data_IF_905451396269
#
_entry.id   IF_905451396269
#
_cell.length_a   1.000
_cell.length_b   1.000
_cell.length_c   1.000
_cell.angle_alpha   90.00
_cell.angle_beta   90.00
_cell.angle_gamma   90.00
#
_symmetry.space_group_name_H-M   'P 1'
#
loop_
_entity.id
_entity.type
_entity.pdbx_description
1 polymer ?
#
# COMPACT_ATOMS: atom_id res chain seq x y z
N UNK A 1 2.31 -7.52 -33.97
CA UNK A 1 2.96 -7.66 -32.80
C UNK A 1 1.79 -8.26 -31.31
N UNK A 2 2.67 -9.56 -31.39
CA UNK A 2 2.11 -10.68 -30.61
C UNK A 2 1.93 -9.78 -28.81
N UNK A 3 0.48 -10.20 -28.61
CA UNK A 3 0.76 -9.24 -26.54
C UNK A 3 1.38 -9.61 -25.82
N UNK A 4 2.52 -8.63 -25.71
CA UNK A 4 3.34 -8.87 -24.60
C UNK A 4 2.32 -9.12 -23.14
N UNK A 5 2.25 -10.41 -22.90
CA UNK A 5 1.57 -11.24 -21.81
C UNK A 5 2.01 -10.49 -20.55
N UNK A 6 1.28 -10.37 -19.68
CA UNK A 6 1.95 -9.85 -18.31
C UNK A 6 2.46 -10.31 -17.59
N UNK A 7 2.40 -11.69 -17.62
CA UNK A 7 3.88 -12.08 -17.32
C UNK A 7 5.05 -11.54 -17.56
N UNK A 8 4.73 -11.82 -19.21
CA UNK A 8 6.27 -10.99 -19.29
C UNK A 8 6.69 -9.14 -18.92
N UNK A 9 5.85 -8.91 -18.77
CA UNK A 9 5.64 -7.60 -18.45
C UNK A 9 6.39 -7.53 -17.01
N UNK A 10 5.87 -8.00 -16.26
CA UNK A 10 6.01 -8.16 -14.77
C UNK A 10 7.30 -9.37 -14.53
N UNK A 11 8.01 -9.89 -15.58
CA UNK A 11 9.52 -10.66 -15.14
C UNK A 11 10.14 -9.63 -15.74
N UNK A 12 9.71 -8.85 -16.99
CA UNK A 12 11.00 -7.75 -17.44
C UNK A 12 11.22 -6.86 -16.08
N UNK A 13 9.98 -6.73 -15.28
CA UNK A 13 9.92 -5.71 -15.00
C UNK A 13 11.19 -6.23 -13.07
N UNK A 14 10.62 -7.41 -12.44
CA UNK A 14 11.00 -8.42 -11.71
C UNK A 14 12.72 -8.14 -12.30
N UNK A 15 12.98 -8.60 -13.33
CA UNK A 15 14.57 -8.67 -14.04
C UNK A 15 14.74 -7.25 -13.76
N UNK A 16 14.60 -5.85 -13.58
CA UNK A 16 14.86 -4.59 -13.62
C UNK A 16 14.98 -4.13 -11.50
N UNK A 17 14.26 -4.72 -11.44
CA UNK A 17 14.12 -4.98 -10.16
C UNK A 17 15.44 -5.33 -9.14
N UNK A 18 15.61 -6.75 -9.73
CA UNK A 18 16.89 -7.92 -8.88
C UNK A 18 17.98 -7.02 -9.84
N UNK A 19 18.23 -6.44 -10.65
CA UNK A 19 19.50 -5.86 -10.98
C UNK A 19 20.17 -4.65 -10.56
N UNK A 20 18.44 -3.75 -9.41
CA UNK A 20 18.93 -2.68 -8.48
C UNK A 20 19.50 -2.72 -7.78
N UNK A 21 18.94 -4.46 -6.99
CA UNK A 21 19.46 -5.04 -5.66
C UNK A 21 21.22 -5.13 -5.09
N UNK A 22 21.98 -5.17 -6.91
CA UNK A 22 23.23 -5.30 -6.72
C UNK A 22 23.94 -4.19 -6.60
N UNK A 23 23.23 -2.82 -6.46
CA UNK A 23 23.64 -1.35 -6.75
C UNK A 23 23.26 -0.91 -5.45
N UNK A 24 22.69 -1.63 -4.41
CA UNK A 24 22.41 -0.58 -2.91
C UNK A 24 22.07 -0.65 -1.86
N UNK A 25 23.37 -0.66 -1.09
CA UNK A 25 23.29 -1.46 0.70
C UNK A 25 21.85 -0.46 1.19
N UNK A 26 21.40 -1.59 1.72
CA UNK A 26 20.19 -1.16 2.69
C UNK A 26 20.54 -0.40 3.82
N UNK A 27 19.74 1.20 3.71
CA UNK A 27 19.85 1.67 5.15
C UNK A 27 19.02 1.47 6.51
N UNK A 28 20.52 0.28 7.38
CA UNK A 28 19.86 0.02 8.01
C UNK A 28 19.56 1.57 9.14
N UNK A 29 18.48 1.46 9.26
CA UNK A 29 17.99 2.25 10.93
C UNK A 29 17.63 1.54 11.69
N UNK A 30 18.18 1.51 12.73
CA UNK A 30 18.62 0.26 13.64
C UNK A 30 16.79 -0.47 14.11
N UNK A 31 16.99 -1.88 13.44
CA UNK A 31 16.19 -2.73 13.60
C UNK A 31 15.45 -3.39 13.05
N UNK A 32 14.57 -2.15 12.21
CA UNK A 32 13.85 -2.22 11.05
C UNK A 32 14.04 -2.13 9.56
N UNK A 33 14.09 -2.98 8.58
CA UNK A 33 14.31 -2.44 7.14
C UNK A 33 13.74 -1.87 6.43
N UNK A 34 14.53 -0.16 6.40
CA UNK A 34 13.78 0.74 5.78
C UNK A 34 12.99 0.63 4.29
N UNK A 35 12.02 1.31 3.92
CA UNK A 35 11.29 0.96 2.76
C UNK A 35 12.64 0.95 1.66
N UNK A 36 12.25 -0.10 0.54
CA UNK A 36 13.61 -0.76 0.16
C UNK A 36 13.76 0.44 -0.89
N UNK A 37 14.94 1.38 -0.97
CA UNK A 37 15.34 2.40 -1.62
C UNK A 37 15.53 1.95 -2.96
N UNK A 38 15.63 0.64 -3.92
CA UNK A 38 16.16 0.15 -4.71
C UNK A 38 14.74 -0.65 -5.76
N UNK A 39 13.67 -0.49 -4.67
CA UNK A 39 12.16 -1.30 -5.00
C UNK A 39 10.85 -0.26 -5.27
N UNK A 40 10.84 0.64 -5.60
CA UNK A 40 9.48 1.02 -6.44
C UNK A 40 9.75 1.76 -7.85
N UNK A 41 8.69 0.79 -8.58
CA UNK A 41 8.65 0.81 -10.41
C UNK A 41 7.35 1.57 -10.39
N UNK A 42 6.82 2.75 -10.69
CA UNK A 42 5.54 3.37 -11.18
C UNK A 42 5.37 2.56 -12.49
N UNK A 43 4.23 1.50 -13.22
CA UNK A 43 3.69 1.04 -14.09
C UNK A 43 2.82 2.00 -14.37
N UNK A 44 2.41 2.86 -15.76
CA UNK A 44 1.64 3.38 -15.90
C UNK A 44 0.95 2.16 -17.37
N UNK A 45 -0.42 1.92 -17.08
CA UNK A 45 -0.63 0.79 -17.89
C UNK A 45 -2.19 0.75 -18.30
N UNK A 46 -2.49 1.49 -19.74
CA UNK A 46 -3.80 1.87 -20.53
C UNK A 46 -4.77 0.90 -20.37
N UNK A 47 -4.60 -0.21 -20.23
CA UNK A 47 -5.47 -1.66 -20.29
C UNK A 47 -5.63 -2.16 -18.87
N UNK A 48 -5.25 -1.42 -17.28
CA UNK A 48 -5.18 -1.93 -16.20
C UNK A 48 -6.99 -2.85 -15.42
N UNK A 49 -7.78 -2.46 -16.97
CA UNK A 49 -9.06 -2.95 -15.97
C UNK A 49 -9.24 -4.54 -16.91
N UNK A 50 -8.87 -4.99 -16.91
CA UNK A 50 -8.83 -6.27 -17.13
C UNK A 50 -7.71 -7.12 -16.62
N UNK A 51 -7.43 -6.63 -15.56
CA UNK A 51 -5.91 -7.10 -15.25
C UNK A 51 -6.13 -7.09 -13.50
N UNK A 52 -6.60 -8.24 -12.94
CA UNK A 52 -6.48 -8.10 -10.98
C UNK A 52 -5.46 -7.10 -10.68
N UNK A 53 -5.82 -6.11 -10.53
CA UNK A 53 -3.92 -5.61 -10.24
C UNK A 53 -4.49 -5.24 -8.65
N UNK A 54 -3.42 -4.95 -7.31
CA UNK A 54 -4.10 -4.04 -6.21
C UNK A 54 -4.11 -3.07 -5.87
N UNK A 55 -3.18 -2.21 -6.44
CA UNK A 55 -2.76 -0.89 -6.62
C UNK A 55 -3.87 -0.33 -8.13
N UNK A 56 -4.41 0.71 -7.77
CA UNK A 56 -5.51 1.47 -8.85
C UNK A 56 -5.34 2.26 -8.56
N UNK A 57 -5.13 3.43 -9.30
CA UNK A 57 -5.58 4.96 -9.40
C UNK A 57 -6.37 5.01 -10.16
N UNK A 58 -7.31 5.53 -9.55
CA UNK A 58 -9.04 6.61 -10.86
C UNK A 58 -9.01 8.08 -10.23
N UNK A 59 -9.65 8.90 -10.82
CA UNK A 59 -9.78 10.48 -10.53
C UNK A 59 -10.29 10.76 -9.61
N UNK A 60 -11.67 9.99 -9.33
CA UNK A 60 -11.59 10.20 -7.75
C UNK A 60 -11.01 10.37 -6.76
N UNK A 61 -10.20 9.25 -6.76
CA UNK A 61 -9.08 8.99 -5.63
C UNK A 61 -8.18 10.26 -5.67
N UNK A 62 -7.74 10.25 -6.94
CA UNK A 62 -6.65 11.48 -7.44
C UNK A 62 -7.56 13.18 -6.58
N UNK A 63 -8.89 12.94 -7.12
CA UNK A 63 -9.79 14.30 -6.43
C UNK A 63 -9.72 14.68 -5.02
N UNK A 64 -9.90 13.54 -4.33
CA UNK A 64 -10.21 13.82 -2.96
C UNK A 64 -8.89 13.80 -2.37
N UNK A 65 -7.21 13.38 -2.90
CA UNK A 65 -6.40 13.24 -2.32
C UNK A 65 -6.05 14.84 -2.86
N UNK A 66 -5.82 15.34 -3.77
CA UNK A 66 -5.45 17.00 -4.12
C UNK A 66 -6.84 18.30 -3.32
N UNK A 67 -7.63 17.44 -3.11
CA UNK A 67 -8.39 18.50 -2.05
C UNK A 67 -7.72 18.44 -0.64
N UNK A 68 -7.37 16.89 -0.02
CA UNK A 68 -6.69 16.98 1.19
C UNK A 68 -5.60 17.55 1.28
N UNK A 69 -4.72 17.84 0.53
CA UNK A 69 -3.41 17.83 0.45
C UNK A 69 -2.99 19.43 -0.17
N UNK A 70 -4.16 19.85 -0.32
CA UNK A 70 -4.13 21.85 -1.47
C UNK A 70 -3.34 22.73 -0.02
N UNK A 71 -2.55 23.45 -0.81
CA UNK A 71 -1.47 23.79 -0.11
C UNK A 71 0.40 23.59 0.20
N UNK A 72 0.53 22.42 -0.51
CA UNK A 72 1.95 21.71 -0.22
C UNK A 72 2.03 21.51 1.05
N UNK A 73 1.10 20.99 1.84
CA UNK A 73 1.44 20.67 2.87
C UNK A 73 2.77 19.88 3.54
N UNK A 74 3.23 20.20 4.75
CA UNK A 74 4.15 18.94 4.68
C UNK A 74 3.57 17.37 4.47
N UNK A 75 5.14 16.80 4.67
CA UNK A 75 4.54 14.88 4.12
C UNK A 75 3.59 14.79 5.36
N UNK A 76 3.90 14.79 6.50
CA UNK A 76 3.31 14.53 7.32
C UNK A 76 1.92 14.72 8.00
N UNK A 77 1.38 16.45 8.00
CA UNK A 77 0.08 16.56 7.81
C UNK A 77 -0.51 16.12 6.52
N UNK A 78 -0.04 15.63 5.15
CA UNK A 78 -0.69 15.22 4.44
C UNK A 78 -1.29 13.95 4.64
N UNK A 79 -0.50 13.05 5.16
CA UNK A 79 -0.51 11.91 5.41
C UNK A 79 -2.01 11.15 6.12
N UNK A 80 -1.38 12.39 7.15
CA UNK A 80 -2.58 11.90 8.63
C UNK A 80 -3.61 12.37 8.00
N UNK A 81 -3.50 13.72 6.81
CA UNK A 81 -5.61 14.33 6.38
C UNK A 81 -5.54 13.12 5.90
N UNK A 82 -5.27 12.38 4.88
CA UNK A 82 -5.48 11.13 3.81
C UNK A 82 -5.68 9.97 4.63
N UNK A 83 -5.16 9.56 6.02
CA UNK A 83 -5.60 8.86 7.22
C UNK A 83 -6.82 9.70 7.80
N UNK A 84 -7.05 10.43 8.37
CA UNK A 84 -8.52 10.85 9.16
C UNK A 84 -9.44 10.45 7.81
N UNK A 85 -9.19 10.85 6.62
CA UNK A 85 -10.11 10.61 5.42
C UNK A 85 -10.57 9.33 5.34
N UNK A 86 -9.52 8.01 5.46
CA UNK A 86 -9.80 6.90 5.13
C UNK A 86 -10.69 6.40 6.03
N UNK A 87 -10.32 6.46 7.43
CA UNK A 87 -11.15 6.36 8.78
C UNK A 87 -12.92 7.01 9.00
N UNK A 88 -12.85 8.29 8.17
CA UNK A 88 -14.49 8.76 8.13
C UNK A 88 -14.87 8.25 7.25
N UNK A 89 -14.91 8.02 5.98
CA UNK A 89 -15.51 7.40 4.69
C UNK A 89 -15.56 6.16 4.41
N UNK A 90 -14.08 5.34 4.81
CA UNK A 90 -13.94 3.68 4.34
C UNK A 90 -14.37 3.03 5.68
N UNK A 91 -15.15 2.12 5.89
CA UNK A 91 -15.83 1.23 6.83
C UNK A 91 -15.04 0.18 7.13
N UNK A 92 -14.29 -0.45 8.49
CA UNK A 92 -13.82 -1.74 8.12
C UNK A 92 -15.56 -2.99 7.86
N UNK A 93 -15.50 -3.71 6.88
CA UNK A 93 -15.99 -4.51 6.63
C UNK A 93 -15.75 -6.11 5.94
N UNK A 94 -17.21 -6.62 6.19
CA UNK A 94 -16.50 -7.79 5.48
C UNK A 94 -18.03 -8.41 4.56
N UNK A 95 -18.35 -7.53 3.89
CA UNK A 95 -19.64 -7.59 2.50
C UNK A 95 -18.29 -8.75 1.64
N UNK A 96 -19.11 -9.87 1.34
CA UNK A 96 -18.94 -10.72 1.27
C UNK A 96 -18.81 -10.54 -0.69
N UNK A 97 -17.13 -10.82 -0.72
CA UNK A 97 -16.77 -11.05 -1.68
C UNK A 97 -17.62 -12.64 -2.11
N UNK A 98 -18.08 -12.69 -3.40
CA UNK A 98 -18.55 -13.95 -3.99
C UNK A 98 -17.27 -14.63 -4.38
N UNK A 99 -17.48 -15.46 -5.04
CA UNK A 99 -16.23 -16.13 -5.64
C UNK A 99 -14.76 -15.53 -6.45
N UNK A 100 -14.21 -14.48 -5.46
CA UNK A 100 -13.78 -13.17 -6.51
C UNK A 100 -12.29 -12.62 -5.52
N UNK A 101 -12.28 -13.33 -4.35
CA UNK A 101 -11.21 -12.74 -3.56
C UNK A 101 -11.03 -11.21 -3.02
N UNK A 102 -10.18 -10.82 -2.75
CA UNK A 102 -9.82 -9.81 -2.14
C UNK A 102 -9.96 -8.34 -3.56
N UNK A 103 -10.85 -7.39 -3.08
CA UNK A 103 -10.79 -6.26 -3.40
C UNK A 103 -9.59 -5.17 -3.98
N UNK A 104 -9.48 -4.65 -4.77
CA UNK A 104 -8.45 -3.64 -4.97
C UNK A 104 -8.97 -2.21 -4.49
N UNK A 105 -7.51 -1.15 -4.60
CA UNK A 105 -8.39 -0.04 -4.07
C UNK A 105 -9.40 0.51 -4.90
N UNK A 106 -9.54 0.90 -6.11
CA UNK A 106 -10.74 1.41 -6.73
C UNK A 106 -12.22 0.58 -5.83
N UNK A 107 -12.42 -0.57 -6.16
CA UNK A 107 -13.42 -1.29 -5.73
C UNK A 107 -13.81 -0.88 -4.13
N UNK A 108 -12.68 -0.51 -3.45
CA UNK A 108 -12.32 -0.36 -2.18
C UNK A 108 -12.94 1.03 -1.88
N UNK A 109 -12.85 2.17 -2.68
CA UNK A 109 -13.36 3.21 -2.36
C UNK A 109 -14.60 3.68 -2.88
N UNK A 110 -14.99 2.80 -4.07
CA UNK A 110 -16.15 2.90 -4.34
C UNK A 110 -17.29 2.25 -3.93
N UNK A 111 -16.71 1.64 -3.15
CA UNK A 111 -17.74 0.70 -2.03
C UNK A 111 -17.53 1.40 -0.62
N UNK A 112 -16.95 2.34 -0.19
CA UNK A 112 -16.73 2.51 1.01
C UNK A 112 -16.96 1.51 2.29
N UNK A 113 -16.19 0.28 1.67
CA UNK A 113 -15.93 -0.61 2.75
C UNK A 113 -14.80 -2.08 2.50
N UNK A 114 -14.01 -2.19 3.28
CA UNK A 114 -12.27 -3.24 3.19
C UNK A 114 -12.50 -3.70 4.28
N UNK A 115 -11.63 -4.85 3.91
CA UNK A 115 -10.79 -5.31 5.26
C UNK A 115 -9.35 -4.97 5.60
N UNK A 116 -8.89 -5.30 6.22
CA UNK A 116 -7.33 -4.69 6.31
C UNK A 116 -6.44 -4.59 5.68
N UNK A 117 -5.93 -5.56 4.54
CA UNK A 117 -5.50 -5.10 3.31
C UNK A 117 -5.55 -4.62 2.48
N UNK A 118 -6.96 -4.35 1.96
CA UNK A 118 -8.18 -3.92 0.95
C UNK A 118 -7.64 -2.54 1.85
N UNK A 119 -8.07 -2.10 2.63
CA UNK A 119 -7.99 -0.67 3.17
C UNK A 119 -6.62 -0.19 2.87
N UNK A 120 -5.34 -0.86 3.18
CA UNK A 120 -3.77 -0.87 3.19
C UNK A 120 -3.85 -0.29 2.01
N UNK A 121 -4.07 -1.36 0.90
CA UNK A 121 -3.55 -0.79 -0.47
C UNK A 121 -4.27 0.38 -0.89
N UNK A 122 -6.04 0.87 -0.52
CA UNK A 122 -6.16 1.90 -0.59
C UNK A 122 -5.95 3.28 -0.18
N UNK A 123 -5.31 3.05 0.99
CA UNK A 123 -4.13 4.06 1.48
C UNK A 123 -2.76 4.11 0.63
N UNK A 124 -1.97 3.02 0.42
CA UNK A 124 -1.21 3.00 -0.42
C UNK A 124 -1.14 3.77 -1.81
N UNK A 125 -1.90 3.80 -2.37
CA UNK A 125 -2.71 4.12 -3.44
C UNK A 125 -2.69 6.42 -3.24
N UNK A 126 -3.49 6.48 -2.29
CA UNK A 126 -4.06 7.90 -2.03
C UNK A 126 -2.63 8.19 -1.48
N UNK A 127 -1.88 7.77 -0.42
CA UNK A 127 -0.26 8.53 -0.07
C UNK A 127 0.70 8.37 -1.41
N UNK A 128 0.60 7.27 -2.05
CA UNK A 128 1.26 7.78 -3.23
C UNK A 128 1.12 8.97 -4.17
N UNK A 129 -0.63 8.74 -4.76
CA UNK A 129 -0.64 10.63 -5.32
C UNK A 129 -0.52 11.37 -4.60
N UNK A 130 -0.13 11.66 -3.19
CA UNK A 130 0.57 12.89 -2.55
C UNK A 130 1.93 12.24 -2.51
N UNK A 131 2.80 11.83 -3.67
CA UNK A 131 4.20 11.65 -3.73
C UNK A 131 4.75 11.44 -2.33
N UNK A 132 4.07 10.63 -1.22
CA UNK A 132 4.65 10.02 -0.52
C UNK A 132 4.71 8.73 -0.84
N UNK A 133 6.14 7.80 -0.54
CA UNK A 133 6.73 6.49 -0.60
C UNK A 133 5.76 5.64 0.60
N UNK A 134 5.41 4.47 0.32
CA UNK A 134 4.93 3.20 1.19
C UNK A 134 5.38 2.35 0.19
N UNK A 135 5.10 1.19 1.52
CA UNK A 135 5.08 -0.16 1.33
C UNK A 135 4.04 -1.01 1.61
N UNK A 136 3.23 -2.00 1.45
CA UNK A 136 2.28 -3.01 2.08
C UNK A 136 2.98 -3.76 3.02
N UNK A 137 2.63 -3.57 4.16
CA UNK A 137 2.84 -4.28 5.33
C UNK A 137 2.40 -5.47 6.44
N UNK A 138 3.02 -6.67 6.19
CA UNK A 138 1.97 -7.85 7.10
C UNK A 138 2.15 -8.03 8.01
N UNK A 139 1.30 -8.17 9.20
CA UNK A 139 1.61 -7.77 11.12
C UNK A 139 1.26 -9.08 11.02
N UNK A 140 2.20 -9.88 11.90
CA UNK A 140 2.20 -10.94 12.60
C UNK A 140 1.71 -11.27 14.09
N UNK A 141 2.37 -9.73 14.82
CA UNK A 141 1.97 -9.37 16.48
C UNK A 141 1.41 -8.23 16.26
N UNK A 142 0.13 -7.59 16.66
CA UNK A 142 -0.40 -6.65 16.95
C UNK A 142 0.84 -5.64 18.26
N UNK A 143 -0.20 -4.40 18.53
CA UNK A 143 0.56 -3.53 19.19
C UNK A 143 0.22 -4.31 20.68
N UNK A 144 -1.04 -4.78 20.83
CA UNK A 144 -0.76 -5.88 22.51
C UNK A 144 0.02 -6.96 22.37
N UNK A 145 0.43 -7.55 21.81
CA UNK A 145 1.24 -8.72 21.75
C UNK A 145 0.50 -10.17 20.70
N UNK A 146 -1.20 -9.82 20.40
CA UNK A 146 -1.17 -10.70 20.05
C UNK A 146 -1.19 -11.16 18.62
N UNK A 147 -1.01 -12.43 18.29
CA UNK A 147 -1.09 -12.98 16.94
C UNK A 147 -2.52 -12.84 16.01
N UNK A 148 -2.09 -12.52 14.46
CA UNK A 148 -2.72 -11.92 13.88
C UNK A 148 -2.59 -12.08 12.55
N UNK A 149 -3.37 -12.29 11.74
CA UNK A 149 -3.16 -11.92 9.79
C UNK A 149 -3.93 -11.05 9.49
N UNK A 150 -3.42 -10.07 9.23
CA UNK A 150 -3.25 -8.46 9.57
C UNK A 150 -2.09 -7.83 8.41
N UNK A 151 -2.96 -6.47 8.31
CA UNK A 151 -2.17 -5.76 6.89
C UNK A 151 -2.29 -4.03 7.73
N UNK A 152 -1.35 -3.21 7.54
CA UNK A 152 -1.06 -1.63 7.22
C UNK A 152 -0.40 -1.48 6.23
N UNK A 153 0.08 -0.13 6.32
CA UNK A 153 0.48 0.68 5.11
C UNK A 153 1.85 0.67 6.16
N UNK A 154 2.98 0.68 5.52
CA UNK A 154 4.61 1.94 5.87
C UNK A 154 4.72 2.74 4.78
N UNK A 155 4.69 4.16 5.59
CA UNK A 155 5.49 4.92 4.45
C UNK A 155 6.49 5.57 5.52
N UNK A 156 6.98 6.34 4.10
CA UNK A 156 8.10 7.41 4.51
C UNK A 156 8.24 8.62 4.76
N UNK A 157 7.37 8.83 6.30
CA UNK A 157 7.19 9.61 7.06
C UNK A 157 8.20 9.60 8.38
N UNK A 158 8.38 10.47 8.99
CA UNK A 158 8.63 10.80 10.23
C UNK A 158 8.06 10.37 11.24
N UNK A 159 7.93 8.81 12.11
CA UNK A 159 6.75 8.33 12.97
C UNK A 159 7.73 7.75 14.27
N UNK A 160 7.34 7.00 14.69
CA UNK A 160 7.73 6.27 15.97
C UNK A 160 8.86 5.40 15.78
N UNK A 161 9.35 4.89 14.27
CA UNK A 161 10.18 4.24 13.77
C UNK A 161 11.34 5.10 13.50
N UNK A 162 12.05 6.39 13.60
CA UNK A 162 13.24 7.42 13.43
C UNK A 162 12.75 7.61 11.78
N UNK A 163 11.98 8.14 11.13
CA UNK A 163 11.43 7.88 9.29
C UNK A 163 10.24 7.70 9.16
N UNK A 164 9.86 6.35 9.64
CA UNK A 164 9.08 5.53 8.95
C UNK A 164 7.49 5.78 9.89
N UNK A 165 6.31 5.72 9.36
CA UNK A 165 5.27 5.20 10.09
C UNK A 165 4.41 4.39 9.58
N UNK A 166 3.99 3.71 10.67
CA UNK A 166 2.62 2.45 10.54
C UNK A 166 1.66 3.26 10.58
N UNK A 167 0.91 3.02 9.26
CA UNK A 167 -0.48 3.59 9.02
C UNK A 167 -1.28 2.58 9.02
N UNK A 168 -3.11 2.10 10.03
CA UNK A 168 -3.38 1.09 10.06
C UNK A 168 -5.10 2.07 10.47
N UNK A 169 -5.55 2.08 8.65
CA UNK A 169 -6.86 2.27 8.54
C UNK A 169 -7.93 1.17 10.01
N UNK A 170 -7.58 -0.02 9.74
CA UNK A 170 -8.44 -1.08 10.15
C UNK A 170 -9.01 -0.78 11.66
N UNK A 171 -7.26 -0.70 12.12
CA UNK A 171 -7.45 -0.19 13.44
C UNK A 171 -7.75 1.39 13.88
N UNK A 172 -7.76 2.08 13.40
CA UNK A 172 -8.11 3.41 13.16
C UNK A 172 -6.91 4.42 13.86
N UNK A 173 -5.72 3.55 13.52
CA UNK A 173 -4.40 4.36 14.47
C UNK A 173 -3.39 4.57 13.13
N UNK A 174 -3.13 6.00 13.30
CA UNK A 174 -1.87 6.56 12.66
C UNK A 174 -0.53 6.65 13.78
N UNK A 175 0.50 5.65 12.92
CA UNK A 175 1.37 6.04 13.94
C UNK A 175 1.65 4.61 15.01
N UNK A 176 0.92 3.89 14.50
CA UNK A 176 0.67 2.50 15.29
C UNK A 176 1.95 1.54 15.74
N UNK A 177 2.43 0.97 16.48
CA UNK A 177 3.51 0.10 17.21
C UNK A 177 3.15 -1.46 17.47
N UNK A 178 3.01 -1.66 16.18
CA UNK A 178 2.70 -3.26 16.06
C UNK A 178 4.29 -3.95 16.20
N UNK A 179 4.28 -5.13 16.79
CA UNK A 179 5.42 -5.82 17.23
C UNK A 179 6.15 -6.59 16.20
N UNK A 180 5.56 -7.42 15.62
CA UNK A 180 6.36 -7.95 14.54
C UNK A 180 5.52 -7.76 13.12
N UNK A 181 6.11 -6.94 12.13
CA UNK A 181 5.36 -6.25 10.75
C UNK A 181 6.74 -6.37 9.40
N UNK A 182 6.42 -7.50 8.73
CA UNK A 182 6.91 -7.34 7.73
C UNK A 182 6.48 -6.61 6.30
N UNK A 183 7.27 -5.15 5.99
CA UNK A 183 6.81 -4.86 4.80
C UNK A 183 7.11 -5.83 3.41
N UNK A 184 6.27 -5.94 2.53
CA UNK A 184 5.94 -6.25 1.00
C UNK A 184 6.45 -5.17 -0.10
N UNK A 185 6.83 -5.81 -0.85
CA UNK A 185 6.67 -5.18 -2.49
C UNK A 185 6.06 -5.01 -3.06
N UNK A 186 5.77 -4.40 -3.82
CA UNK A 186 4.97 -4.56 -4.77
C UNK A 186 4.35 -5.46 -5.77
N UNK A 187 5.25 -6.19 -6.10
CA UNK A 187 5.39 -7.15 -6.87
C UNK A 187 4.89 -8.66 -5.71
N UNK A 188 5.47 -8.63 -4.69
CA UNK A 188 4.82 -9.65 -3.47
C UNK A 188 3.29 -9.49 -3.69
N UNK A 189 2.88 -8.05 -3.41
CA UNK A 189 1.52 -8.04 -3.38
C UNK A 189 0.56 -8.65 -4.45
N UNK A 190 0.68 -8.15 -5.57
CA UNK A 190 0.73 -8.63 -6.92
C UNK A 190 0.80 -10.32 -7.10
N UNK A 191 1.77 -10.90 -6.61
CA UNK A 191 1.25 -12.28 -6.15
C UNK A 191 0.65 -13.01 -6.28
N UNK A 192 0.49 -12.75 -4.37
CA UNK A 192 -0.43 -13.01 -3.48
C UNK A 192 -1.61 -12.75 -3.58
N UNK A 193 -2.28 -11.30 -4.05
CA UNK A 193 -3.10 -10.81 -4.43
C UNK A 193 -4.09 -11.39 -5.49
N UNK A 194 -3.50 -11.99 -6.61
CA UNK A 194 -4.02 -12.69 -7.33
C UNK A 194 -4.01 -14.63 -6.62
N UNK A 195 -3.82 -14.95 -5.52
CA UNK A 195 -3.87 -15.76 -5.10
C UNK A 195 -5.18 -16.33 -4.07
N UNK A 196 -5.80 -14.92 -3.60
CA UNK A 196 -6.37 -14.76 -2.49
C UNK A 196 -7.83 -14.65 -3.42
N UNK A 197 -8.59 -15.94 -3.18
CA UNK A 197 -10.28 -16.08 -3.38
C UNK A 197 -10.97 -15.75 -2.28
#
# INVERSE_FOLDING_TARGET
MPPTNLDTIVNNLNLISARNKNLVNPVKISGMESIRSDEYEIALIDKCFDLKMPFILNKGIVDVVEGLVENKLDRRTSAKKIFNWMVSNISYGRRKLGNRGYRNSVEVFDDCEGVCGEMAMLYLVMIRTAGIRGSYAHVDVDQTGKAVNHACAMIDVEGAYGGITFVDPAYKTYDIRHKTVKPLTDFEIFKTFNQWN
#
